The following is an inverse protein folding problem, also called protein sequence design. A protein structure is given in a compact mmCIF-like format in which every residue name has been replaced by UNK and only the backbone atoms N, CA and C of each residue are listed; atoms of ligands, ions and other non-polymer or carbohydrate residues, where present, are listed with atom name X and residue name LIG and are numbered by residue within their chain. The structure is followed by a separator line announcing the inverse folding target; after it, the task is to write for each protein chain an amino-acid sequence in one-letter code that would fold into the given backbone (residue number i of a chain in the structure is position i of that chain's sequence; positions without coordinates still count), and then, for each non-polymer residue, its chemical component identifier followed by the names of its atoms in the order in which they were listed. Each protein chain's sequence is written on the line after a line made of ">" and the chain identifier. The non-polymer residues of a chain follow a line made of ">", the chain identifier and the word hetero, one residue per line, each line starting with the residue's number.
data_IF_351955391065
#
_entry.id   IF_351955391065
#
_cell.length_a   1.000
_cell.length_b   1.000
_cell.length_c   1.000
_cell.angle_alpha   90.00
_cell.angle_beta   90.00
_cell.angle_gamma   90.00
#
_symmetry.space_group_name_H-M   'P 1'
#
loop_
_entity.id
_entity.type
_entity.pdbx_description
1 polymer ?
#
# COMPACT_ATOMS: atom_id res chain seq x y z
N UNK A 1 -24.16 -8.58 6.01
CA UNK A 1 -23.15 -7.09 4.80
C UNK A 1 -22.26 -7.42 4.27
N UNK A 2 -21.88 -7.29 3.23
CA UNK A 2 -20.09 -7.32 2.87
C UNK A 2 -19.18 -6.83 3.73
N UNK A 3 -18.20 -7.69 4.14
CA UNK A 3 -17.02 -7.09 5.20
C UNK A 3 -16.24 -5.91 4.38
N UNK A 4 -15.40 -4.90 5.04
CA UNK A 4 -15.09 -3.96 3.98
C UNK A 4 -13.65 -3.90 4.35
N UNK A 5 -12.62 -3.07 3.37
CA UNK A 5 -11.50 -3.16 3.13
C UNK A 5 -11.30 -2.03 2.79
N UNK A 6 -10.45 -1.31 3.75
CA UNK A 6 -9.78 -0.20 3.62
C UNK A 6 -8.88 -0.23 2.44
N UNK A 7 -8.31 0.74 1.38
CA UNK A 7 -7.34 0.83 0.73
C UNK A 7 -7.09 2.28 0.51
N UNK A 8 -5.73 2.55 0.87
CA UNK A 8 -5.35 3.52 1.31
C UNK A 8 -4.16 3.96 0.41
N UNK A 9 -4.35 5.46 -0.91
CA UNK A 9 -3.70 5.12 -2.02
C UNK A 9 -3.19 7.11 -1.01
N UNK A 10 -1.93 7.08 -1.91
CA UNK A 10 -1.28 8.40 -1.94
C UNK A 10 -1.60 9.66 -2.48
N UNK A 11 -2.01 11.17 -1.68
CA UNK A 11 -2.34 11.96 -2.28
C UNK A 11 -1.09 12.88 -2.89
N UNK A 12 0.18 12.19 -2.56
CA UNK A 12 1.42 13.16 -3.39
C UNK A 12 1.85 12.81 -5.10
N UNK A 13 2.18 13.94 -5.64
CA UNK A 13 1.99 14.58 -7.03
C UNK A 13 3.22 14.11 -7.44
N UNK A 14 4.43 14.45 -6.59
CA UNK A 14 5.73 15.03 -7.43
C UNK A 14 6.67 14.05 -6.41
N UNK A 15 8.17 13.84 -7.25
CA UNK A 15 8.58 12.78 -7.11
C UNK A 15 10.09 13.58 -6.23
N UNK A 16 9.77 14.21 -5.38
CA UNK A 16 10.67 15.72 -4.80
C UNK A 16 11.37 16.35 -5.33
N UNK A 17 12.05 17.19 -5.73
CA UNK A 17 12.57 18.46 -6.55
C UNK A 17 13.15 17.91 -7.50
N UNK A 18 12.74 16.41 -8.37
CA UNK A 18 13.50 16.07 -9.59
C UNK A 18 12.52 16.79 -10.87
N UNK A 19 11.14 17.75 -10.14
CA UNK A 19 10.41 17.96 -11.60
C UNK A 19 9.73 16.98 -12.15
N UNK A 20 9.67 15.73 -11.60
CA UNK A 20 8.91 14.42 -12.03
C UNK A 20 7.85 14.55 -11.38
N UNK A 21 6.73 13.80 -11.94
CA UNK A 21 5.52 13.77 -10.97
C UNK A 21 5.72 11.93 -10.76
N UNK A 22 4.68 11.24 -9.58
CA UNK A 22 4.72 10.52 -9.22
C UNK A 22 2.83 10.03 -8.47
N UNK A 23 2.89 9.36 -7.94
CA UNK A 23 1.63 8.87 -7.20
C UNK A 23 1.66 7.46 -7.05
N UNK A 24 0.36 7.12 -6.61
CA UNK A 24 0.40 5.26 -6.43
C UNK A 24 0.50 4.89 -7.79
N UNK A 25 1.06 3.38 -7.86
CA UNK A 25 1.37 2.67 -9.02
C UNK A 25 0.01 1.82 -9.20
N UNK A 26 -0.39 1.99 -10.47
CA UNK A 26 -1.92 1.29 -10.62
C UNK A 26 -1.82 0.11 -10.32
N UNK A 27 -0.90 -0.87 -10.93
CA UNK A 27 -0.88 -2.68 -10.84
C UNK A 27 -1.21 -2.67 -9.34
N UNK A 28 -0.59 -1.75 -8.33
CA UNK A 28 -0.64 -2.06 -6.92
C UNK A 28 -1.42 -1.85 -6.39
N UNK A 29 -2.68 -1.06 -6.98
CA UNK A 29 -4.47 -0.78 -6.25
C UNK A 29 -4.95 -1.65 -7.26
N UNK A 30 -5.02 -1.88 -8.43
CA UNK A 30 -6.09 -2.53 -9.12
C UNK A 30 -5.72 -3.96 -9.31
N UNK A 31 -4.49 -4.78 -8.66
CA UNK A 31 -4.73 -6.03 -8.76
C UNK A 31 -5.69 -6.45 -7.71
N UNK A 32 -4.94 -5.90 -6.29
CA UNK A 32 -5.31 -6.13 -5.38
C UNK A 32 -6.84 -5.65 -4.90
N UNK A 33 -7.43 -4.36 -5.76
CA UNK A 33 -8.59 -4.05 -5.80
C UNK A 33 -9.84 -5.21 -6.50
N UNK A 34 -9.17 -5.83 -7.51
CA UNK A 34 -9.71 -7.06 -8.08
C UNK A 34 -10.05 -7.89 -7.19
N UNK A 35 -9.27 -8.97 -6.66
CA UNK A 35 -8.74 -9.44 -5.98
C UNK A 35 -9.62 -9.57 -5.19
N UNK A 36 -9.91 -8.44 -4.63
CA UNK A 36 -10.93 -8.22 -3.10
C UNK A 36 -12.12 -8.31 -3.51
N UNK A 37 -12.64 -7.65 -4.29
CA UNK A 37 -14.04 -7.41 -4.98
C UNK A 37 -14.64 -8.56 -5.21
N UNK A 38 -13.61 -9.40 -6.22
CA UNK A 38 -14.02 -10.70 -6.50
C UNK A 38 -14.48 -11.59 -5.55
N UNK A 39 -13.64 -11.59 -4.50
CA UNK A 39 -13.54 -12.57 -3.03
C UNK A 39 -14.84 -11.99 -2.65
N UNK A 40 -16.01 -10.80 -2.52
CA UNK A 40 -16.67 -10.45 -1.99
C UNK A 40 -17.11 -9.61 -1.14
N UNK A 41 -15.75 -8.71 -0.87
CA UNK A 41 -15.14 -7.39 0.30
C UNK A 41 -16.03 -6.67 -0.74
N UNK A 42 -16.79 -5.34 0.07
CA UNK A 42 -16.68 -4.15 -0.46
C UNK A 42 -15.11 -3.49 0.01
N UNK A 43 -14.42 -2.79 -1.46
CA UNK A 43 -13.32 -2.02 -1.04
C UNK A 43 -13.49 -0.85 -0.96
N UNK A 44 -13.86 0.36 0.47
CA UNK A 44 -13.27 1.29 0.28
C UNK A 44 -11.84 2.65 -0.06
N UNK A 45 -11.92 2.52 -1.13
CA UNK A 45 -10.86 3.46 -1.31
C UNK A 45 -10.79 4.74 -1.31
N UNK A 46 -9.76 5.05 -0.01
CA UNK A 46 -8.99 6.44 0.36
C UNK A 46 -7.81 6.97 0.11
N UNK A 47 -7.52 8.79 0.43
CA UNK A 47 -6.06 8.89 0.31
C UNK A 47 -6.11 9.50 1.79
N UNK A 48 -5.15 9.96 1.73
CA UNK A 48 -4.99 11.32 2.73
C UNK A 48 -5.85 12.94 2.10
N UNK A 49 -5.80 13.36 1.32
CA UNK A 49 -6.39 14.59 0.66
C UNK A 49 -8.17 14.24 0.35
N UNK A 50 -8.29 13.12 0.04
CA UNK A 50 -9.64 12.43 -0.62
C UNK A 50 -9.82 12.92 -2.26
N UNK A 51 -10.84 12.67 -2.84
CA UNK A 51 -10.51 13.12 -4.17
C UNK A 51 -10.02 11.86 -4.70
N UNK A 52 -9.94 12.34 -6.39
CA UNK A 52 -9.03 11.26 -7.01
C UNK A 52 -7.09 11.48 -6.63
N UNK A 53 -6.73 10.70 -6.53
CA UNK A 53 -5.80 10.59 -5.80
C UNK A 53 -4.70 10.28 -7.54
N UNK A 54 -3.07 11.42 -7.45
CA UNK A 54 -2.30 10.90 -8.66
C UNK A 54 -1.99 9.54 -8.57
N UNK A 55 -2.09 9.48 -10.41
CA UNK A 55 -1.33 8.56 -9.55
C UNK A 55 0.46 8.35 -10.90
N UNK A 56 1.19 7.67 -10.66
CA UNK A 56 2.65 7.52 -11.26
C UNK A 56 2.47 7.24 -12.75
N UNK A 57 2.70 8.36 -13.64
CA UNK A 57 2.65 8.18 -14.87
C UNK A 57 3.05 6.60 -15.59
N UNK A 58 4.36 6.56 -15.43
CA UNK A 58 5.36 5.24 -15.66
C UNK A 58 4.30 4.16 -15.30
N UNK A 59 3.23 4.11 -14.03
CA UNK A 59 2.70 2.74 -14.09
C UNK A 59 1.67 2.32 -15.17
N UNK A 60 1.32 3.87 -16.00
CA UNK A 60 0.63 3.23 -17.13
C UNK A 60 1.31 3.22 -18.52
N UNK A 61 2.22 3.93 -18.38
CA UNK A 61 2.77 4.15 -19.59
C UNK A 61 4.48 3.14 -19.78
N UNK A 62 4.64 2.59 -19.40
CA UNK A 62 6.14 1.71 -19.43
C UNK A 62 5.35 0.35 -19.81
N UNK A 63 3.99 0.39 -20.33
CA UNK A 63 3.45 -1.71 -20.51
C UNK A 63 3.37 -1.02 -21.89
N UNK A 64 4.20 -2.19 -22.73
CA UNK A 64 4.02 -3.16 -23.76
C UNK A 64 2.10 -3.36 -24.01
N UNK A 65 1.99 -4.08 -23.01
CA UNK A 65 0.31 -5.01 -22.62
C UNK A 65 -0.09 -3.93 -21.61
N UNK A 66 -0.91 -3.46 -21.25
CA UNK A 66 -1.70 -3.55 -20.04
C UNK A 66 -1.98 -4.76 -18.89
N UNK A 67 -1.35 -4.67 -17.98
CA UNK A 67 -2.01 -6.05 -17.23
C UNK A 67 -3.66 -6.21 -17.83
N UNK A 68 -3.82 -7.57 -17.53
CA UNK A 68 -5.22 -7.39 -17.44
C UNK A 68 -6.01 -6.97 -16.09
N UNK A 69 -5.75 -7.02 -14.52
CA UNK A 69 -6.37 -6.35 -13.55
C UNK A 69 -6.50 -5.05 -13.58
N UNK A 70 -5.62 -4.05 -14.21
CA UNK A 70 -5.55 -2.55 -14.75
C UNK A 70 -6.38 -2.22 -15.58
N UNK A 71 -6.24 -3.21 -16.97
CA UNK A 71 -7.23 -2.89 -17.95
C UNK A 71 -8.87 -3.06 -17.05
N UNK A 72 -9.02 -4.08 -16.65
CA UNK A 72 -10.12 -4.07 -15.99
C UNK A 72 -11.03 -3.18 -15.31
N UNK A 73 -9.78 -2.82 -14.22
CA UNK A 73 -9.84 -1.44 -13.25
C UNK A 73 -10.76 -0.47 -14.35
N UNK A 74 -9.86 -0.03 -15.08
CA UNK A 74 -10.01 1.09 -15.92
C UNK A 74 -11.55 1.01 -16.85
N UNK A 75 -11.44 -0.07 -17.05
CA UNK A 75 -12.89 -0.29 -17.58
C UNK A 75 -14.02 -0.55 -16.93
N UNK A 76 -13.86 -0.57 -15.79
CA UNK A 76 -15.45 -0.73 -14.73
C UNK A 76 -15.55 0.58 -14.16
N UNK A 77 -16.68 0.98 -14.66
CA UNK A 77 -17.54 2.42 -14.16
C UNK A 77 -17.28 2.81 -12.55
N UNK A 78 -17.65 1.19 -11.77
CA UNK A 78 -18.04 1.65 -10.47
C UNK A 78 -16.32 1.90 -9.96
N UNK A 79 -15.62 1.08 -10.03
CA UNK A 79 -14.01 1.20 -9.99
C UNK A 79 -13.29 1.97 -10.12
N UNK A 80 -13.77 2.99 -11.50
CA UNK A 80 -13.41 3.78 -11.65
C UNK A 80 -13.95 5.37 -11.02
N UNK A 81 -15.35 5.18 -10.28
CA UNK A 81 -16.30 6.51 -9.53
C UNK A 81 -15.05 5.92 -7.93
N UNK A 82 -15.11 5.22 -7.56
CA UNK A 82 -14.44 5.18 -6.46
C UNK A 82 -13.30 5.70 -6.28
N UNK A 83 -12.64 5.36 -7.70
CA UNK A 83 -11.02 6.23 -7.63
C UNK A 83 -11.08 7.78 -7.48
N UNK A 84 -12.14 7.94 -8.78
CA UNK A 84 -12.16 9.67 -8.36
C UNK A 84 -12.73 10.45 -7.27
N UNK A 85 -13.63 9.58 -6.00
CA UNK A 85 -13.98 10.22 -4.69
C UNK A 85 -13.78 9.25 -4.03
N UNK A 86 -12.06 9.37 -3.72
CA UNK A 86 -11.81 8.46 -2.30
C UNK A 86 -11.52 9.57 -1.21
N UNK A 87 -12.25 8.68 -0.52
CA UNK A 87 -12.87 8.90 0.89
C UNK A 87 -11.67 9.25 1.55
N UNK A 88 -11.48 11.45 2.51
CA UNK A 88 -10.26 11.61 2.73
C UNK A 88 -10.17 11.20 4.61
N UNK A 89 -9.21 10.47 4.43
CA UNK A 89 -8.50 9.97 6.20
C UNK A 89 -8.74 10.88 6.87
N UNK A 90 -9.48 12.10 6.74
CA UNK A 90 -10.33 12.71 8.06
C UNK A 90 -11.44 12.14 8.50
N UNK A 91 -11.91 11.91 7.59
CA UNK A 91 -13.31 11.30 7.48
C UNK A 91 -13.76 9.91 8.10
N UNK A 92 -12.62 8.88 7.83
CA UNK A 92 -12.60 7.66 8.30
C UNK A 92 -13.03 7.41 9.37
N UNK A 93 -14.20 6.82 9.77
CA UNK A 93 -14.71 6.02 10.85
C UNK A 93 -13.93 4.65 11.41
N UNK A 94 -12.93 4.52 12.33
CA UNK A 94 -11.98 3.53 12.69
C UNK A 94 -13.05 2.03 13.06
N UNK A 95 -13.09 1.08 12.91
CA UNK A 95 -14.20 -0.28 13.22
C UNK A 95 -14.46 -0.72 12.49
N UNK A 96 -15.04 -0.51 11.44
CA UNK A 96 -15.73 -1.08 10.41
C UNK A 96 -14.86 -1.96 9.22
N UNK A 97 -13.74 -1.70 9.23
CA UNK A 97 -12.84 -2.37 8.16
C UNK A 97 -12.26 -3.88 8.81
N UNK A 98 -12.17 -4.81 8.25
CA UNK A 98 -11.23 -6.48 8.57
C UNK A 98 -9.85 -6.30 8.07
N UNK A 99 -10.04 -5.21 7.13
CA UNK A 99 -8.23 -5.53 6.47
C UNK A 99 -8.15 -3.67 6.13
N UNK A 100 -6.88 -3.65 5.92
CA UNK A 100 -6.17 -2.07 5.34
C UNK A 100 -5.67 -2.42 4.18
N UNK A 101 -5.29 -1.80 3.83
CA UNK A 101 -4.49 -1.87 2.09
C UNK A 101 -3.90 -0.88 1.42
N UNK A 102 -2.29 -1.30 1.89
CA UNK A 102 -1.44 0.26 1.20
C UNK A 102 -0.65 -0.08 -0.16
N UNK A 103 -1.50 0.27 -1.47
CA UNK A 103 -0.46 -0.15 -2.79
C UNK A 103 0.55 1.17 -2.49
N UNK A 104 1.90 0.96 -3.22
CA UNK A 104 2.92 1.78 -3.03
C UNK A 104 2.91 2.79 -4.46
N UNK A 105 4.34 2.61 -5.08
CA UNK A 105 4.19 4.29 -5.81
C UNK A 105 4.85 4.66 -5.32
N UNK A 106 6.24 5.87 -5.26
CA UNK A 106 6.66 6.41 -5.05
C UNK A 106 6.24 7.70 -4.07
N UNK A 107 5.01 8.08 -4.52
CA UNK A 107 4.13 8.81 -3.72
C UNK A 107 3.92 8.63 -2.31
N UNK A 108 3.85 7.20 -2.33
CA UNK A 108 4.05 6.56 -0.82
C UNK A 108 4.81 6.74 0.23
N UNK A 109 6.01 7.03 -0.17
CA UNK A 109 6.79 7.64 0.92
C UNK A 109 6.78 9.08 1.09
N UNK A 110 6.24 9.48 0.70
CA UNK A 110 6.33 11.32 0.96
C UNK A 110 5.06 11.90 1.91
N UNK A 111 4.54 11.26 1.80
CA UNK A 111 3.36 11.32 2.56
C UNK A 111 2.68 10.97 3.60
N UNK A 112 1.80 9.54 3.38
CA UNK A 112 1.80 8.54 4.19
C UNK A 112 2.39 8.33 6.09
N UNK A 113 3.68 8.41 5.79
CA UNK A 113 5.15 8.29 6.68
C UNK A 113 4.30 9.09 7.70
N UNK A 114 3.73 10.29 7.22
CA UNK A 114 3.85 11.49 8.66
C UNK A 114 2.36 11.74 8.65
N UNK A 115 1.39 10.81 7.93
CA UNK A 115 0.14 11.40 8.02
C UNK A 115 -0.49 10.77 9.30
N UNK A 116 -1.16 11.96 10.35
CA UNK A 116 -1.78 11.39 11.83
C UNK A 116 -2.85 10.51 11.32
N UNK A 117 -3.34 10.92 10.81
CA UNK A 117 -4.70 9.82 10.62
C UNK A 117 -4.33 8.74 10.30
N UNK A 118 -4.17 8.01 9.22
CA UNK A 118 -3.13 7.06 9.14
C UNK A 118 -2.26 6.19 9.88
N UNK A 119 -1.51 6.83 10.66
CA UNK A 119 -1.04 6.16 12.09
C UNK A 119 -2.30 5.52 13.02
N UNK A 120 -3.32 6.31 13.17
CA UNK A 120 -4.26 6.25 14.11
C UNK A 120 -5.30 5.20 13.21
N UNK A 121 -5.53 4.98 12.07
CA UNK A 121 -6.27 3.53 11.69
C UNK A 121 -5.00 2.22 11.44
N UNK A 122 -3.69 2.43 11.66
CA UNK A 122 -3.76 1.77 10.87
C UNK A 122 -3.32 0.77 12.74
N UNK A 123 -2.88 1.81 14.12
CA UNK A 123 -2.99 1.38 15.27
C UNK A 123 -4.15 0.63 15.58
N UNK A 124 -5.24 1.20 14.97
CA UNK A 124 -6.30 0.91 16.19
C UNK A 124 -6.90 -0.34 15.30
N UNK A 125 -6.04 -0.82 14.05
CA UNK A 125 -6.96 -1.83 12.84
C UNK A 125 -5.81 -2.75 13.77
N UNK A 126 -4.37 -2.31 14.17
CA UNK A 126 -3.65 -3.63 14.62
C UNK A 126 -4.32 -3.84 15.85
N UNK A 127 -4.33 -3.07 16.67
CA UNK A 127 -5.30 -3.12 17.82
C UNK A 127 -6.22 -4.22 17.87
N UNK A 128 -7.61 -4.23 17.51
CA UNK A 128 -8.40 -4.86 16.59
C UNK A 128 -7.85 -6.38 16.22
N UNK A 129 -6.72 -6.37 15.60
CA UNK A 129 -6.60 -7.35 14.85
C UNK A 129 -6.95 -7.44 13.81
N UNK A 130 -6.98 -6.49 12.96
CA UNK A 130 -7.87 -6.27 11.71
C UNK A 130 -6.33 -6.54 10.87
N UNK A 131 -6.40 -7.13 9.41
CA UNK A 131 -5.21 -7.38 8.25
C UNK A 131 -5.00 -6.17 8.25
N UNK A 132 -3.49 -5.87 8.03
CA UNK A 132 -2.91 -4.97 7.09
C UNK A 132 -1.87 -5.40 6.16
N UNK A 133 -2.17 -5.28 5.13
CA UNK A 133 -1.65 -5.26 4.03
C UNK A 133 -0.65 -4.09 3.00
N UNK A 134 0.37 -3.84 2.85
CA UNK A 134 0.79 -3.08 2.11
C UNK A 134 1.84 -3.80 0.45
N UNK A 135 2.37 -2.99 -0.42
CA UNK A 135 3.17 -3.41 -1.39
C UNK A 135 4.16 -2.83 -1.54
N UNK A 136 5.32 -2.90 -2.35
CA UNK A 136 6.59 -2.12 -2.65
C UNK A 136 6.69 -0.59 -2.33
N UNK A 137 6.54 0.35 -2.14
CA UNK A 137 6.41 1.45 -1.43
C UNK A 137 5.14 1.69 -0.61
N UNK A 138 4.32 1.01 -0.28
CA UNK A 138 2.75 1.38 0.80
C UNK A 138 3.63 0.81 2.17
N UNK A 139 4.61 -0.08 2.02
CA UNK A 139 5.16 0.14 3.54
C UNK A 139 5.39 1.32 3.89
N UNK A 140 6.14 2.18 3.56
CA UNK A 140 6.07 3.36 4.43
C UNK A 140 4.93 3.70 5.12
N UNK A 141 3.89 4.05 4.50
CA UNK A 141 2.63 4.30 5.29
C UNK A 141 2.45 3.72 6.79
N UNK A 142 3.53 2.88 7.14
CA UNK A 142 3.76 1.86 8.59
C UNK A 142 4.01 2.58 9.17
N UNK A 143 5.64 3.58 8.75
CA UNK A 143 6.41 4.37 9.49
C UNK A 143 6.28 4.85 10.29
N UNK A 144 5.07 6.02 10.29
CA UNK A 144 4.33 6.71 11.77
C UNK A 144 3.25 6.03 12.05
N UNK A 145 3.09 4.49 12.03
CA UNK A 145 2.34 3.84 13.02
C UNK A 145 2.82 3.34 14.00
N UNK A 146 2.10 2.92 15.15
CA UNK A 146 2.35 2.89 16.41
C UNK A 146 1.50 1.53 17.31
N UNK A 147 1.32 0.51 18.05
CA UNK A 147 0.67 0.02 19.05
C UNK A 147 0.30 0.46 20.06
N UNK A 148 -0.64 0.26 20.99
CA UNK A 148 -1.47 1.04 22.31
C UNK A 148 -0.09 1.59 23.00
N UNK A 149 1.13 0.43 23.52
CA UNK A 149 2.07 0.27 24.25
C UNK A 149 2.84 1.46 23.54
N UNK A 150 3.39 2.02 22.40
CA UNK A 150 3.79 3.32 21.75
C UNK A 150 5.04 2.71 21.20
N UNK A 151 5.36 1.60 21.28
CA UNK A 151 6.32 0.88 19.85
C UNK A 151 5.68 0.87 18.65
N UNK A 152 6.88 1.07 17.59
CA UNK A 152 6.52 0.92 16.34
C UNK A 152 5.75 -0.55 15.78
N UNK A 153 4.47 -0.37 15.01
CA UNK A 153 3.87 -1.13 14.43
C UNK A 153 4.58 -2.62 14.09
N UNK A 154 5.49 -2.45 13.30
CA UNK A 154 6.36 -3.92 12.45
C UNK A 154 7.46 -4.12 13.49
N UNK A 155 7.42 -3.59 14.72
CA UNK A 155 9.04 -3.77 15.62
C UNK A 155 8.33 -5.57 15.74
N UNK A 156 9.28 -5.99 15.32
CA UNK A 156 9.43 -7.80 15.83
C UNK A 156 8.58 -7.96 14.76
N UNK A 157 8.04 -7.96 13.98
CA UNK A 157 7.22 -8.84 12.51
C UNK A 157 8.97 -8.60 11.58
N UNK A 158 8.31 -10.00 10.75
CA UNK A 158 8.92 -10.29 9.52
C UNK A 158 7.92 -9.24 8.09
N UNK A 159 8.94 -8.67 7.61
CA UNK A 159 8.34 -7.28 6.28
C UNK A 159 8.95 -7.91 5.40
N UNK A 160 8.70 -6.75 4.01
CA UNK A 160 9.30 -6.55 3.25
C UNK A 160 9.01 -5.12 2.27
N UNK A 161 9.28 -4.99 1.25
CA UNK A 161 9.24 -3.64 0.34
C UNK A 161 9.82 -3.37 -0.67
N UNK A 162 9.94 -2.25 -1.21
CA UNK A 162 10.74 -2.11 -2.55
C UNK A 162 12.22 -2.24 -1.85
N UNK A 163 13.23 -2.96 -2.54
CA UNK A 163 14.68 -2.78 -2.20
C UNK A 163 15.60 -1.62 -2.17
N UNK A 164 16.71 -1.12 -1.56
CA UNK A 164 17.11 -0.44 -1.55
C UNK A 164 18.09 -0.93 -2.75
N UNK A 165 18.06 -2.12 -3.35
CA UNK A 165 18.93 -2.64 -4.77
C UNK A 165 17.58 -1.93 -6.20
N UNK A 166 16.62 -2.58 -5.94
CA UNK A 166 15.55 -1.90 -6.65
C UNK A 166 15.47 -0.35 -6.95
N UNK A 167 15.52 0.53 -5.25
CA UNK A 167 15.63 1.93 -5.81
C UNK A 167 16.83 2.85 -6.24
N UNK A 168 17.95 1.89 -6.31
CA UNK A 168 19.49 1.88 -7.06
C UNK A 168 19.17 1.77 -8.12
N UNK A 169 18.73 0.66 -8.82
CA UNK A 169 18.18 0.53 -10.10
C UNK A 169 17.18 1.15 -11.08
N UNK A 170 16.20 2.49 -10.30
CA UNK A 170 15.25 3.14 -10.55
C UNK A 170 15.90 4.37 -10.89
N UNK A 171 17.11 4.53 -10.09
CA UNK A 171 18.11 5.80 -9.99
C UNK A 171 17.46 6.80 -8.79
N UNK A 172 16.63 6.85 -7.69
CA UNK A 172 15.69 7.36 -7.42
C UNK A 172 16.53 7.74 -5.67
N UNK A 173 17.71 6.87 -5.44
CA UNK A 173 18.07 7.01 -4.00
C UNK A 173 17.99 8.41 -2.98
N UNK A 174 18.68 9.03 -4.18
CA UNK A 174 19.10 10.53 -3.74
C UNK A 174 17.78 11.53 -4.13
N UNK A 175 16.27 10.80 -4.23
CA UNK A 175 15.26 11.42 -4.49
C UNK A 175 13.92 11.51 -3.05
N UNK A 176 13.86 9.97 -3.20
CA UNK A 176 12.85 9.87 -2.14
C UNK A 176 13.72 10.12 -0.59
N UNK A 177 13.23 10.68 0.44
CA UNK A 177 12.56 11.55 2.01
C UNK A 177 13.67 10.24 2.23
N UNK A 178 13.77 9.07 2.21
CA UNK A 178 14.60 8.09 3.29
C UNK A 178 14.67 6.36 2.50
N UNK A 179 15.21 5.49 2.45
CA UNK A 179 15.40 4.32 2.08
C UNK A 179 13.92 3.45 2.69
N UNK A 180 13.46 2.84 1.78
CA UNK A 180 12.34 2.37 2.41
C UNK A 180 12.98 0.89 3.57
N UNK A 181 13.64 0.32 2.69
CA UNK A 181 13.96 -1.04 3.42
C UNK A 181 14.94 -0.59 4.95
N UNK A 182 15.86 0.61 4.62
CA UNK A 182 16.44 1.22 6.29
C UNK A 182 15.80 1.79 7.03
N UNK A 183 14.55 2.37 6.96
CA UNK A 183 13.70 2.51 7.56
C UNK A 183 13.06 1.79 8.68
N UNK A 184 12.18 0.78 7.36
CA UNK A 184 12.03 -0.73 8.11
C UNK A 184 12.41 -1.14 9.29
N UNK A 185 13.96 -1.42 8.55
CA UNK A 185 15.08 -1.88 9.48
C UNK A 185 14.98 -1.20 10.98
N UNK A 186 15.14 0.15 10.83
CA UNK A 186 15.37 1.24 11.64
C UNK A 186 13.96 0.82 13.05
N UNK A 187 13.20 0.82 12.10
CA UNK A 187 12.01 0.37 13.27
C UNK A 187 11.65 -0.96 13.64
N UNK A 188 12.43 -1.85 13.48
CA UNK A 188 12.65 -2.87 14.10
C UNK A 188 11.94 -3.91 13.59
N UNK A 189 11.65 -4.20 12.30
CA UNK A 189 10.89 -4.80 11.53
C UNK A 189 12.37 -5.95 11.21
N UNK A 190 11.91 -6.83 11.23
CA UNK A 190 12.63 -8.18 10.19
C UNK A 190 12.82 -8.01 8.84
N UNK A 191 13.49 -7.11 8.51
CA UNK A 191 13.08 -6.94 6.76
C UNK A 191 13.94 -8.29 5.84
N UNK A 192 13.03 -8.73 5.22
CA UNK A 192 13.18 -9.97 4.28
C UNK A 192 13.11 -9.85 2.95
N UNK A 193 13.85 -10.32 2.03
CA UNK A 193 13.68 -9.85 0.69
C UNK A 193 13.89 -11.02 -0.38
N UNK A 194 13.32 -10.91 -1.66
CA UNK A 194 13.53 -11.96 -2.95
C UNK A 194 14.75 -11.34 -4.12
N UNK A 195 14.71 -11.60 -4.88
CA UNK A 195 15.18 -11.13 -6.50
C UNK A 195 14.68 -9.51 -6.43
N UNK A 196 15.34 -8.78 -6.81
CA UNK A 196 14.62 -7.51 -7.69
C UNK A 196 13.78 -7.71 -8.69
N UNK A 197 12.53 -7.09 -8.53
CA UNK A 197 11.94 -6.92 -9.89
C UNK A 197 10.88 -8.51 -9.42
N UNK A 198 11.58 -9.32 -8.87
CA UNK A 198 10.56 -10.86 -8.98
C UNK A 198 9.23 -10.68 -7.96
N UNK A 199 7.93 -11.31 -7.88
CA UNK A 199 7.29 -11.75 -7.08
C UNK A 199 7.82 -12.23 -5.87
N UNK A 200 7.76 -11.48 -4.59
CA UNK A 200 8.01 -11.32 -3.24
C UNK A 200 7.10 -11.05 -2.06
N UNK A 201 6.67 -11.80 -1.58
CA UNK A 201 5.49 -11.39 -0.66
C UNK A 201 5.78 -12.23 0.49
N UNK A 202 5.45 -11.65 1.52
CA UNK A 202 5.65 -12.26 3.21
C UNK A 202 4.37 -11.97 4.33
N UNK A 203 4.12 -12.71 5.25
CA UNK A 203 2.96 -12.97 5.86
C UNK A 203 3.37 -13.07 7.41
N UNK A 204 3.42 -12.22 7.85
CA UNK A 204 3.26 -12.33 9.58
C UNK A 204 2.49 -12.23 10.51
N UNK A 205 1.87 -13.40 10.98
CA UNK A 205 0.32 -13.04 11.66
C UNK A 205 -0.67 -11.90 10.94
N UNK A 206 -0.99 -11.08 11.43
CA UNK A 206 -1.79 -9.92 10.72
C UNK A 206 -1.53 -8.90 9.48
N UNK A 207 0.29 -9.04 9.52
CA UNK A 207 0.92 -8.29 8.93
C UNK A 207 1.32 -8.71 7.41
N UNK A 208 1.02 -8.32 6.29
CA UNK A 208 1.23 -8.39 5.03
C UNK A 208 1.81 -7.77 3.72
N UNK A 209 3.52 -8.00 3.67
CA UNK A 209 4.06 -6.71 2.77
C UNK A 209 4.15 -7.84 1.63
N UNK A 210 4.44 -6.85 0.47
CA UNK A 210 5.10 -7.13 -0.58
C UNK A 210 6.52 -6.42 -1.59
N UNK A 211 7.24 -7.12 -1.74
CA UNK A 211 8.15 -6.23 -2.12
C UNK A 211 8.09 -4.74 -3.00
N UNK A 212 7.87 -5.32 -4.66
CA UNK A 212 7.13 -4.48 -5.76
C UNK A 212 6.21 -4.64 -6.37
N UNK A 213 5.90 -3.93 -7.66
CA UNK A 213 4.88 -4.09 -8.23
C UNK A 213 4.55 -5.61 -8.55
N UNK A 214 5.58 -6.25 -9.26
CA UNK A 214 5.22 -7.74 -9.20
C UNK A 214 4.43 -8.54 -8.34
N UNK A 215 4.61 -8.17 -6.93
CA UNK A 215 4.13 -8.51 -5.90
C UNK A 215 3.01 -8.19 -5.94
N UNK A 216 2.16 -7.62 -6.03
CA UNK A 216 0.76 -7.04 -6.09
C UNK A 216 -0.47 -8.46 -6.20
N UNK A 217 -0.92 -8.90 -6.98
CA UNK A 217 -1.60 -10.32 -6.30
C UNK A 217 -1.06 -11.10 -5.51
N UNK A 218 0.02 -11.20 -5.14
CA UNK A 218 0.71 -12.41 -4.42
C UNK A 218 0.04 -11.58 -3.11
N UNK A 219 0.36 -10.24 -2.17
CA UNK A 219 0.29 -9.99 -1.41
C UNK A 219 -1.49 -9.77 -0.78
N UNK A 220 -2.27 -9.66 -1.88
CA UNK A 220 -3.35 -9.46 -2.06
C UNK A 220 -3.82 -10.77 -1.85
N UNK A 221 -3.82 -12.08 -2.13
CA UNK A 221 -3.57 -13.39 -2.01
C UNK A 221 -3.41 -13.99 -0.27
N UNK A 222 -2.24 -13.24 0.07
CA UNK A 222 -2.00 -13.58 1.21
C UNK A 222 -2.90 -12.93 2.23
N UNK A 223 -3.14 -11.44 2.45
CA UNK A 223 -4.04 -10.85 2.79
C UNK A 223 -5.81 -11.60 2.65
N UNK A 224 -5.57 -12.23 1.93
CA UNK A 224 -7.58 -12.90 1.97
C UNK A 224 -7.29 -14.51 2.41
N UNK A 225 -5.98 -14.64 2.35
CA UNK A 225 -5.51 -15.74 3.17
C UNK A 225 -5.79 -15.46 4.68
N UNK A 226 -5.53 -14.37 5.16
CA UNK A 226 -5.37 -14.02 6.46
C UNK A 226 -7.02 -13.63 7.35
N UNK A 227 -7.64 -13.40 6.20
CA UNK A 227 -8.88 -13.36 6.64
C UNK A 227 -9.96 -14.63 6.59
N UNK A 228 -9.53 -15.34 6.04
CA UNK A 228 -10.63 -16.73 5.86
C UNK A 228 -9.73 -17.64 6.72
N UNK A 229 -8.74 -17.38 8.10
CA UNK A 229 -8.23 -17.97 8.83
C UNK A 229 -9.17 -17.62 9.92
N UNK A 230 -9.47 -16.79 10.54
CA UNK A 230 -10.19 -16.39 11.34
C UNK A 230 -11.61 -17.04 11.86
#
# INVERSE_FOLDING_TARGET
>A
MAEKILMILTSHDRLGDSGHSTGFWYEEMAAPYRIFDEAGFEVVLASPLGGEPPHDPKSLEQLDVTPDDVAWFLENPTAMERLRDTVPLAEIDFGDFVAVFLPGGHGAVFDLPSDAHLGRILGDAADRGAVIGAVCHGPGGLVGATRSNGEPLIAGYQVTGFTNSEEQAVALTEVVPFLLEDRLRELSGDFVQGDDFTPFAVRDRNLVTGQNPMSSARTAELVLEALLER
#
